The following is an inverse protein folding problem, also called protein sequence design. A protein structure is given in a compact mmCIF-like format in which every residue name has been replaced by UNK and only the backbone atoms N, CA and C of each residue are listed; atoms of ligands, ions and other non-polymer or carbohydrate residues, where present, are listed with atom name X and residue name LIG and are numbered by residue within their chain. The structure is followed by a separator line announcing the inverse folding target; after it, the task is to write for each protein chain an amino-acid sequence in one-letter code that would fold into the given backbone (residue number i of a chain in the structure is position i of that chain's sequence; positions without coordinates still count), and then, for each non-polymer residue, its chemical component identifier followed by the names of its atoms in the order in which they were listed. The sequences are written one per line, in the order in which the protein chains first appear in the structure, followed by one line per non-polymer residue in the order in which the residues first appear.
data_IF_351052753306
#
_entry.id   IF_351052753306
#
_cell.length_a   1.000
_cell.length_b   1.000
_cell.length_c   1.000
_cell.angle_alpha   90.00
_cell.angle_beta   90.00
_cell.angle_gamma   90.00
#
_symmetry.space_group_name_H-M   'P 1'
#
loop_
_entity.id
_entity.type
_entity.pdbx_description
1 polymer ?
#
# COMPACT_ATOMS: atom_id res chain seq x y z
N UNK A 1 27.49 -3.96 41.62
CA UNK A 1 26.56 -5.35 41.24
C UNK A 1 25.32 -4.96 41.37
N UNK A 2 24.77 -5.42 39.32
CA UNK A 2 23.99 -6.24 39.21
C UNK A 2 22.66 -5.24 39.22
N UNK A 3 22.20 -5.59 38.17
CA UNK A 3 20.85 -5.10 37.66
C UNK A 3 20.07 -4.53 37.13
N UNK A 4 21.01 -3.63 36.13
CA UNK A 4 20.47 -3.08 35.02
C UNK A 4 19.95 -4.06 33.69
N UNK A 5 18.29 -4.85 33.87
CA UNK A 5 18.19 -5.76 32.94
C UNK A 5 18.24 -4.96 31.30
N UNK A 6 19.24 -4.87 30.42
CA UNK A 6 19.28 -4.76 28.90
C UNK A 6 18.93 -5.76 28.21
N UNK A 7 17.37 -5.57 28.19
CA UNK A 7 16.58 -6.22 26.81
C UNK A 7 17.75 -6.94 26.54
N UNK A 8 17.53 -8.21 26.21
CA UNK A 8 18.63 -9.46 25.04
C UNK A 8 19.50 -8.30 23.92
N UNK A 9 20.24 -7.77 23.60
CA UNK A 9 20.94 -6.84 22.62
C UNK A 9 20.60 -8.60 21.80
N UNK A 10 20.49 -7.73 20.94
CA UNK A 10 20.84 -8.88 19.30
C UNK A 10 21.73 -9.38 18.74
N UNK A 11 22.68 -9.12 19.83
CA UNK A 11 24.16 -9.47 18.65
C UNK A 11 23.79 -10.89 17.91
N UNK A 12 23.49 -11.04 16.69
CA UNK A 12 24.08 -12.03 16.28
C UNK A 12 22.56 -12.50 15.32
N UNK A 13 21.83 -11.64 15.57
CA UNK A 13 20.56 -11.59 14.63
C UNK A 13 20.31 -10.61 13.34
N UNK A 14 20.79 -11.24 11.96
CA UNK A 14 20.50 -10.53 10.68
C UNK A 14 18.92 -11.03 10.05
N UNK A 15 18.71 -9.98 9.61
CA UNK A 15 17.12 -9.56 9.16
C UNK A 15 17.29 -8.88 7.48
N UNK A 16 17.15 -10.25 6.61
CA UNK A 16 17.40 -9.05 5.55
C UNK A 16 15.55 -9.13 4.46
N UNK A 17 15.56 -8.25 4.61
CA UNK A 17 13.93 -7.18 3.95
C UNK A 17 14.60 -7.27 2.40
N UNK A 18 15.85 -7.88 1.86
CA UNK A 18 16.01 -7.85 0.58
C UNK A 18 16.04 -9.39 -0.18
N UNK A 19 15.63 -10.37 0.73
CA UNK A 19 15.61 -11.59 -0.15
C UNK A 19 15.11 -12.32 -1.30
N UNK A 20 14.04 -11.25 -1.56
CA UNK A 20 13.20 -11.67 -2.96
C UNK A 20 12.74 -10.49 -3.19
N UNK A 21 13.15 -9.05 -3.38
CA UNK A 21 13.48 -7.83 -4.06
C UNK A 21 13.24 -8.24 -5.64
N UNK A 22 12.48 -7.60 -6.17
CA UNK A 22 12.15 -7.47 -7.27
C UNK A 22 10.86 -8.26 -7.52
N UNK A 23 10.68 -9.55 -6.47
CA UNK A 23 9.59 -10.43 -7.00
C UNK A 23 8.51 -9.87 -5.84
N UNK A 24 7.21 -10.13 -6.48
CA UNK A 24 5.97 -9.79 -5.94
C UNK A 24 5.44 -11.28 -4.70
N UNK A 25 6.31 -12.16 -4.85
CA UNK A 25 5.56 -13.22 -3.82
C UNK A 25 5.31 -12.86 -2.38
N UNK A 26 6.69 -12.02 -1.78
CA UNK A 26 6.40 -11.55 -0.21
C UNK A 26 5.04 -10.44 -0.03
N UNK A 27 5.00 -10.02 -0.57
CA UNK A 27 4.09 -9.22 -0.60
C UNK A 27 1.90 -9.65 -1.27
N UNK A 28 1.98 -10.59 -1.91
CA UNK A 28 0.68 -11.18 -1.88
C UNK A 28 0.73 -11.69 -0.60
N UNK A 29 1.27 -12.36 0.04
CA UNK A 29 0.91 -12.54 1.38
C UNK A 29 2.27 -12.62 2.35
N UNK A 30 1.68 -12.33 3.83
CA UNK A 30 2.39 -12.31 5.01
C UNK A 30 2.78 -13.60 5.48
N UNK A 31 2.43 -14.44 5.40
CA UNK A 31 2.88 -16.01 5.51
C UNK A 31 2.82 -16.83 4.48
N UNK A 32 4.02 -17.67 5.15
CA UNK A 32 4.57 -18.84 4.11
C UNK A 32 3.51 -19.50 3.97
N UNK A 33 2.56 -19.64 4.36
CA UNK A 33 1.06 -20.87 4.36
C UNK A 33 0.35 -19.92 3.61
N UNK A 34 0.43 -19.12 2.92
CA UNK A 34 -0.10 -18.28 1.77
C UNK A 34 -2.28 -18.79 2.41
N UNK A 35 -2.23 -18.42 3.69
CA UNK A 35 -3.64 -18.60 4.06
C UNK A 35 -4.38 -16.98 3.94
N UNK A 36 -5.51 -17.40 3.34
CA UNK A 36 -6.79 -16.33 3.07
C UNK A 36 -6.79 -15.06 4.40
N UNK A 37 -6.32 -15.30 5.73
CA UNK A 37 -6.25 -13.55 6.53
C UNK A 37 -4.80 -12.96 6.24
N UNK A 38 -3.79 -13.94 5.34
CA UNK A 38 -2.80 -13.20 5.65
C UNK A 38 -2.85 -12.47 3.95
N UNK A 39 -3.82 -12.11 2.99
CA UNK A 39 -3.41 -11.80 1.94
C UNK A 39 -3.49 -10.51 2.00
N UNK A 40 -2.16 -9.67 1.37
CA UNK A 40 -2.20 -8.60 1.65
C UNK A 40 -2.32 -7.82 -0.12
N UNK A 41 -1.52 -7.88 -0.97
CA UNK A 41 -1.65 -7.67 -2.48
C UNK A 41 -1.77 -8.52 -3.46
N UNK A 42 -2.08 -9.76 -2.93
CA UNK A 42 -2.58 -10.90 -3.59
C UNK A 42 -3.68 -11.09 -4.81
N UNK A 43 -4.63 -9.84 -3.88
CA UNK A 43 -5.40 -9.48 -4.96
C UNK A 43 -5.63 -8.37 -6.36
N UNK A 44 -4.40 -7.05 -5.75
CA UNK A 44 -4.17 -6.74 -6.69
C UNK A 44 -3.30 -7.43 -7.66
N UNK A 45 -2.42 -7.37 -7.14
CA UNK A 45 -1.12 -8.68 -8.16
C UNK A 45 -2.16 -9.69 -9.25
N UNK A 46 -3.08 -10.65 -8.72
CA UNK A 46 -3.88 -11.36 -9.46
C UNK A 46 -4.44 -10.34 -10.26
N UNK A 47 -5.22 -9.44 -10.33
CA UNK A 47 -5.89 -8.49 -11.60
C UNK A 47 -5.30 -8.17 -12.20
N UNK A 48 -4.25 -7.95 -12.03
CA UNK A 48 -3.25 -6.87 -13.04
C UNK A 48 -2.34 -8.39 -14.40
N UNK A 49 -2.42 -10.03 -13.10
CA UNK A 49 -2.02 -10.45 -14.13
C UNK A 49 -2.86 -11.03 -15.10
N UNK A 50 -3.94 -10.91 -14.79
CA UNK A 50 -5.20 -11.62 -15.28
C UNK A 50 -5.44 -10.94 -16.49
N UNK A 51 -4.86 -9.76 -16.58
CA UNK A 51 -4.90 -8.79 -17.36
C UNK A 51 -3.51 -8.60 -18.44
N UNK A 52 -3.19 -9.73 -18.33
CA UNK A 52 -1.23 -9.47 -19.19
C UNK A 52 -0.19 -9.05 -18.79
N UNK A 53 -0.28 -8.70 -17.43
CA UNK A 53 1.07 -8.86 -16.85
C UNK A 53 1.53 -10.21 -16.37
N UNK A 54 2.74 -9.97 -16.27
CA UNK A 54 3.48 -11.07 -15.95
C UNK A 54 4.55 -10.71 -14.92
N UNK A 55 4.28 -11.79 -13.55
CA UNK A 55 5.20 -11.32 -12.55
C UNK A 55 6.53 -11.30 -12.80
N UNK A 56 7.21 -10.76 -11.92
CA UNK A 56 8.54 -10.80 -11.54
C UNK A 56 9.42 -10.08 -13.07
N UNK A 57 8.53 -9.82 -13.72
CA UNK A 57 8.69 -9.07 -15.07
C UNK A 57 7.96 -7.48 -15.51
N UNK A 58 7.19 -7.74 -15.49
CA UNK A 58 6.03 -6.68 -15.65
C UNK A 58 5.15 -5.91 -14.86
N UNK A 59 5.30 -6.85 -13.21
CA UNK A 59 4.64 -6.25 -12.15
C UNK A 59 5.78 -7.19 -11.34
N UNK A 60 5.96 -6.42 -10.30
CA UNK A 60 7.61 -6.38 -9.69
C UNK A 60 7.36 -5.84 -8.26
N UNK A 61 8.18 -6.73 -7.17
CA UNK A 61 7.74 -6.16 -5.50
C UNK A 61 9.23 -5.50 -5.28
N UNK A 62 8.71 -4.75 -4.33
CA UNK A 62 10.42 -3.45 -3.87
C UNK A 62 10.03 -4.08 -2.39
N UNK A 63 9.85 -5.04 -1.97
CA UNK A 63 9.89 -4.87 -0.24
C UNK A 63 11.03 -4.52 0.54
N UNK A 64 10.70 -3.95 1.84
CA UNK A 64 11.74 -3.10 2.30
C UNK A 64 11.55 -3.69 4.11
N UNK A 65 12.50 -3.18 4.77
CA UNK A 65 12.25 -3.87 6.57
C UNK A 65 11.34 -2.28 6.83
N UNK A 66 10.14 -2.76 6.95
CA UNK A 66 9.46 -1.94 7.69
C UNK A 66 9.32 -1.33 9.11
N UNK A 67 10.12 -1.75 9.78
CA UNK A 67 10.34 -1.62 10.92
C UNK A 67 11.31 -0.04 11.15
N UNK A 68 11.71 0.23 9.84
CA UNK A 68 13.06 1.15 9.62
C UNK A 68 12.19 2.59 9.27
N UNK A 69 12.79 3.64 9.82
CA UNK A 69 12.45 4.92 9.03
C UNK A 69 13.26 4.84 7.76
N UNK A 70 13.29 6.52 6.98
CA UNK A 70 14.40 6.46 5.59
C UNK A 70 15.61 6.25 6.05
N UNK A 71 15.90 7.25 6.80
CA UNK A 71 17.52 7.34 7.26
C UNK A 71 18.25 6.28 7.47
N UNK A 72 17.69 4.88 7.53
CA UNK A 72 18.09 3.19 7.60
C UNK A 72 17.66 2.61 6.19
N UNK A 73 17.48 3.20 5.17
CA UNK A 73 16.88 2.51 3.94
C UNK A 73 17.73 2.79 2.61
N UNK A 74 18.76 3.16 2.73
CA UNK A 74 20.05 3.64 1.77
C UNK A 74 20.14 2.47 1.02
N UNK A 75 19.95 0.73 1.40
CA UNK A 75 19.84 -0.53 0.38
C UNK A 75 19.03 -0.14 -0.22
N UNK A 76 17.59 -0.15 0.37
CA UNK A 76 16.70 0.20 -0.25
C UNK A 76 16.38 1.17 -1.47
N UNK A 77 16.85 2.29 -0.97
CA UNK A 77 17.11 3.25 -2.16
C UNK A 77 17.84 3.10 -3.17
N UNK A 78 19.40 1.77 -3.31
CA UNK A 78 20.09 1.90 -4.35
C UNK A 78 19.00 0.50 -5.08
N UNK A 79 18.61 -0.54 -4.31
CA UNK A 79 17.95 -1.62 -4.92
C UNK A 79 16.94 -1.58 -5.49
N UNK A 80 16.14 0.00 -5.19
CA UNK A 80 14.82 0.61 -5.91
C UNK A 80 15.39 1.14 -7.29
N UNK A 81 16.21 1.79 -7.13
CA UNK A 81 16.79 2.78 -8.42
C UNK A 81 17.24 1.17 -9.24
N UNK A 82 17.84 0.44 -9.30
CA UNK A 82 18.50 -0.71 -9.97
C UNK A 82 17.01 -1.31 -10.70
N UNK A 83 16.12 -1.35 -9.32
CA UNK A 83 15.15 -2.21 -10.03
C UNK A 83 14.18 -1.55 -11.13
N UNK A 84 14.17 -0.46 -10.79
CA UNK A 84 13.58 0.59 -11.49
C UNK A 84 14.51 0.84 -13.37
N UNK A 85 15.36 0.63 -13.11
CA UNK A 85 16.15 0.69 -14.12
C UNK A 85 16.11 -1.11 -15.20
N UNK A 86 16.49 -1.88 -14.39
CA UNK A 86 16.59 -2.85 -14.84
C UNK A 86 15.20 -3.11 -15.83
N UNK A 87 13.86 -2.98 -14.95
CA UNK A 87 12.45 -3.07 -14.98
C UNK A 87 12.12 -2.31 -16.68
N UNK A 88 13.15 -0.85 -16.46
CA UNK A 88 12.81 -0.19 -17.70
C UNK A 88 13.09 -0.66 -19.06
N UNK A 89 14.13 -1.49 -19.05
CA UNK A 89 15.17 -2.16 -19.94
C UNK A 89 14.35 -3.15 -20.46
N UNK A 90 13.91 -4.18 -19.65
CA UNK A 90 13.27 -5.93 -19.55
C UNK A 90 11.92 -4.96 -20.37
N UNK A 91 11.19 -3.83 -20.45
CA UNK A 91 10.17 -3.49 -21.04
C UNK A 91 10.18 -2.93 -21.82
N UNK A 92 11.27 -2.58 -22.92
CA UNK A 92 11.57 -2.34 -23.82
C UNK A 92 11.46 -0.26 -23.97
N UNK A 93 12.36 -0.14 -22.37
CA UNK A 93 12.37 0.98 -22.69
C UNK A 93 11.23 2.28 -21.90
N UNK A 94 10.09 1.10 -21.83
CA UNK A 94 8.69 1.55 -21.02
C UNK A 94 9.12 2.21 -19.96
N UNK A 95 8.31 3.76 -18.99
CA UNK A 95 8.51 4.01 -17.99
C UNK A 95 7.96 3.57 -16.52
N UNK A 96 8.64 3.73 -16.19
CA UNK A 96 7.85 2.72 -14.76
C UNK A 96 6.79 3.71 -13.79
N UNK A 97 5.57 2.56 -13.61
CA UNK A 97 4.57 3.12 -12.87
C UNK A 97 4.92 2.63 -11.07
N UNK A 98 4.61 3.34 -10.63
CA UNK A 98 5.40 3.22 -8.90
C UNK A 98 4.10 3.03 -8.25
N UNK A 99 3.54 1.99 -7.22
CA UNK A 99 2.48 2.39 -6.52
C UNK A 99 3.08 2.42 -5.23
N UNK A 100 2.20 3.31 -4.54
CA UNK A 100 2.93 3.18 -2.66
C UNK A 100 1.28 3.00 -2.16
N UNK A 101 1.30 1.56 -1.38
CA UNK A 101 0.06 1.42 -0.11
C UNK A 101 0.76 1.95 1.17
N UNK A 102 0.01 3.04 1.81
CA UNK A 102 0.17 3.21 3.18
C UNK A 102 1.45 3.92 3.21
N UNK A 103 2.56 3.58 4.39
CA UNK A 103 3.97 4.07 4.55
C UNK A 103 4.71 4.03 3.63
N UNK A 104 4.54 2.77 2.54
CA UNK A 104 5.03 2.73 1.28
C UNK A 104 5.30 4.08 0.25
N UNK A 105 4.07 4.91 0.07
CA UNK A 105 3.82 5.91 -0.50
C UNK A 105 4.99 7.29 0.24
N UNK A 106 4.99 7.25 1.16
CA UNK A 106 6.16 8.47 2.27
C UNK A 106 7.40 7.30 1.72
N UNK A 107 7.81 6.29 1.92
CA UNK A 107 8.84 5.86 1.62
C UNK A 107 9.25 6.13 -0.13
N UNK A 108 8.12 5.66 -0.81
CA UNK A 108 8.40 6.60 -2.57
C UNK A 108 8.72 7.78 -2.55
N UNK A 109 8.09 8.13 -1.68
CA UNK A 109 8.39 10.14 -2.11
C UNK A 109 9.60 10.67 -1.36
N UNK A 110 9.67 9.94 -0.02
CA UNK A 110 11.23 10.68 -0.13
C UNK A 110 12.73 9.74 -0.53
N UNK A 111 12.50 8.73 -1.18
CA UNK A 111 13.17 8.29 -2.23
C UNK A 111 13.23 9.45 -3.80
N UNK A 112 12.30 9.29 -4.33
CA UNK A 112 11.70 10.35 -5.50
C UNK A 112 12.42 11.37 -5.08
N UNK A 113 12.51 11.93 -4.09
CA UNK A 113 13.19 13.22 -3.53
C UNK A 113 14.33 13.86 -3.37
N UNK A 114 14.88 12.46 -3.13
CA UNK A 114 16.73 12.24 -3.36
C UNK A 114 17.09 11.78 -4.87
N UNK A 115 15.94 12.25 -5.58
CA UNK A 115 16.19 12.03 -7.03
C UNK A 115 16.15 13.10 -8.09
N UNK A 116 17.11 13.09 -8.89
CA UNK A 116 17.09 14.37 -9.97
C UNK A 116 16.39 14.28 -11.03
N UNK A 117 15.40 15.69 -11.51
CA UNK A 117 14.82 15.39 -12.12
C UNK A 117 15.34 15.04 -13.41
N UNK A 118 15.73 14.56 -14.33
CA UNK A 118 15.88 13.90 -15.17
C UNK A 118 15.98 12.49 -15.35
N UNK A 119 16.22 11.88 -14.56
CA UNK A 119 16.25 11.00 -13.78
C UNK A 119 14.68 10.22 -13.77
N UNK A 120 14.32 11.29 -13.45
CA UNK A 120 12.83 10.96 -12.81
C UNK A 120 11.92 10.95 -14.39
N UNK A 121 12.12 11.95 -14.83
CA UNK A 121 12.13 12.09 -16.21
C UNK A 121 12.08 11.39 -17.22
N UNK A 122 13.10 10.32 -16.86
CA UNK A 122 13.53 9.47 -18.24
C UNK A 122 12.76 8.34 -17.66
N UNK A 123 12.89 7.71 -16.11
CA UNK A 123 12.18 6.45 -15.85
C UNK A 123 10.68 6.07 -15.55
N UNK A 124 10.13 7.31 -14.75
CA UNK A 124 8.94 7.30 -14.03
C UNK A 124 7.75 7.77 -14.90
N UNK A 125 7.40 7.34 -14.77
CA UNK A 125 5.91 7.78 -15.56
C UNK A 125 4.94 8.53 -14.83
N UNK A 126 4.27 7.42 -13.64
CA UNK A 126 3.24 8.09 -12.95
C UNK A 126 3.53 7.51 -11.16
N UNK A 127 3.10 8.18 -10.51
CA UNK A 127 3.26 7.74 -9.29
C UNK A 127 1.81 7.48 -8.63
N UNK A 128 1.69 6.20 -8.06
CA UNK A 128 -0.06 6.13 -8.06
C UNK A 128 0.70 6.05 -6.35
N UNK A 129 -0.19 6.67 -5.34
CA UNK A 129 -0.80 6.65 -4.02
C UNK A 129 -1.37 6.43 -3.40
N UNK A 130 -1.67 4.83 -2.62
CA UNK A 130 -3.28 4.54 -2.29
C UNK A 130 -3.14 4.73 -0.47
N UNK A 131 -4.17 5.45 0.15
CA UNK A 131 -4.52 5.80 1.10
C UNK A 131 -2.80 5.85 1.81
N UNK A 132 -1.90 7.25 1.59
CA UNK A 132 -0.73 7.71 2.05
C UNK A 132 -0.88 8.24 3.49
N UNK A 133 -0.72 8.08 4.17
CA UNK A 133 -0.64 8.81 5.49
C UNK A 133 0.41 10.08 5.36
N UNK A 134 0.31 11.40 4.71
CA UNK A 134 1.20 12.08 4.06
C UNK A 134 1.89 13.28 5.47
N UNK A 135 0.66 13.44 6.42
CA UNK A 135 1.16 14.27 8.03
C UNK A 135 1.27 13.39 8.90
N UNK A 136 0.77 12.19 9.02
CA UNK A 136 0.98 10.91 9.95
C UNK A 136 -0.56 10.37 9.96
N UNK A 137 -0.26 9.51 10.91
CA UNK A 137 -1.05 9.08 11.60
C UNK A 137 -1.48 8.79 13.13
N UNK A 138 -2.43 8.85 13.85
CA UNK A 138 -2.90 8.91 15.26
C UNK A 138 -2.60 7.50 16.12
N UNK A 139 -2.68 6.59 14.29
CA UNK A 139 -3.16 5.28 14.72
C UNK A 139 -1.53 4.60 15.37
N UNK A 140 -0.47 5.23 14.59
CA UNK A 140 1.01 4.79 14.94
C UNK A 140 1.29 5.20 16.49
N UNK A 141 0.80 6.23 17.07
CA UNK A 141 1.03 6.75 18.36
C UNK A 141 0.54 6.05 19.68
N UNK A 142 -1.11 5.54 18.81
CA UNK A 142 -2.02 4.74 19.70
C UNK A 142 -1.04 3.06 20.05
N UNK A 143 -0.49 2.49 18.96
CA UNK A 143 0.14 1.35 18.98
C UNK A 143 1.55 1.79 19.90
N UNK A 144 2.53 2.60 19.72
CA UNK A 144 3.37 3.15 20.61
C UNK A 144 2.86 2.93 22.29
N UNK A 145 1.50 3.79 22.22
CA UNK A 145 1.15 4.07 23.88
C UNK A 145 0.76 2.53 24.18
N UNK A 146 -0.19 1.79 23.65
CA UNK A 146 -1.42 0.95 24.08
C UNK A 146 -1.38 -0.33 23.00
N UNK A 147 -0.09 -1.23 22.38
CA UNK A 147 -0.05 -1.68 21.31
C UNK A 147 -1.37 -2.48 20.46
N UNK A 148 -2.33 -1.46 20.69
CA UNK A 148 -3.58 -2.11 20.36
C UNK A 148 -3.52 -1.29 18.69
N UNK A 149 -3.61 -1.94 17.80
CA UNK A 149 -3.40 -2.05 16.61
C UNK A 149 -5.38 -2.22 15.86
N UNK A 150 -6.21 -1.38 15.30
CA UNK A 150 -7.49 -1.61 15.30
C UNK A 150 -7.83 -2.40 14.32
N UNK A 151 -7.01 -2.94 13.43
CA UNK A 151 -7.04 -3.90 11.85
C UNK A 151 -6.99 -5.15 12.51
N UNK A 152 -5.83 -5.39 13.69
CA UNK A 152 -5.65 -6.61 14.43
C UNK A 152 -6.62 -6.86 15.66
N UNK A 153 -7.73 -6.46 15.71
CA UNK A 153 -8.24 -6.42 16.75
C UNK A 153 -9.06 -7.67 17.20
N UNK A 154 -9.29 -9.36 15.83
CA UNK A 154 -9.68 -9.89 15.57
C UNK A 154 -8.42 -11.13 16.23
N UNK A 155 -7.46 -10.71 16.15
CA UNK A 155 -5.87 -11.50 17.13
C UNK A 155 -5.66 -11.96 18.20
N UNK A 156 -5.67 -12.83 19.14
CA UNK A 156 -5.34 -12.40 20.33
C UNK A 156 -4.09 -12.81 20.61
N UNK A 157 -3.72 -11.50 20.90
CA UNK A 157 -2.69 -10.63 20.82
C UNK A 157 -1.91 -10.34 22.03
N UNK A 158 -1.03 -10.45 23.26
CA UNK A 158 -0.54 -9.95 23.90
C UNK A 158 -0.88 -8.34 23.86
N UNK A 159 -1.22 -7.24 24.00
CA UNK A 159 -1.18 -6.23 23.88
C UNK A 159 0.36 -5.24 24.37
N UNK A 160 0.64 -5.54 25.84
CA UNK A 160 1.74 -5.30 26.43
C UNK A 160 3.01 -5.85 25.55
N UNK A 161 3.38 -7.28 25.18
CA UNK A 161 4.02 -7.66 24.18
C UNK A 161 3.94 -6.22 23.03
N UNK A 162 3.05 -6.06 22.28
CA UNK A 162 3.28 -5.72 21.15
C UNK A 162 3.58 -4.58 20.96
N UNK A 163 2.94 -3.97 22.07
CA UNK A 163 4.16 -2.41 22.36
C UNK A 163 4.96 -2.63 22.52
N UNK A 164 5.55 -3.14 23.18
CA UNK A 164 7.17 -3.52 23.70
C UNK A 164 7.98 -3.66 22.21
N UNK A 165 7.53 -4.72 21.38
CA UNK A 165 7.96 -4.80 20.48
C UNK A 165 7.70 -3.33 19.17
N UNK A 166 6.51 -2.88 19.17
CA UNK A 166 6.27 -1.70 18.50
C UNK A 166 7.36 -0.74 18.69
N UNK A 167 7.34 -0.29 20.37
CA UNK A 167 8.23 0.63 20.70
C UNK A 167 10.44 0.43 20.10
N UNK A 168 10.34 -0.98 19.67
CA UNK A 168 11.61 -0.75 19.12
C UNK A 168 11.63 -0.19 17.37
N UNK A 169 10.53 0.32 16.69
CA UNK A 169 10.76 0.41 15.67
C UNK A 169 10.58 1.79 15.06
N UNK A 170 11.36 2.80 14.83
CA UNK A 170 11.96 3.83 14.27
C UNK A 170 10.47 4.36 13.33
N UNK A 171 9.91 3.44 12.52
CA UNK A 171 9.17 3.62 11.53
C UNK A 171 7.47 4.46 12.08
N UNK A 172 7.17 3.92 13.16
CA UNK A 172 6.42 4.38 13.73
C UNK A 172 5.86 5.88 14.33
N UNK A 173 7.49 5.68 14.97
CA UNK A 173 7.83 7.05 15.58
C UNK A 173 7.77 8.26 14.17
N UNK A 174 8.24 7.90 13.24
CA UNK A 174 7.96 8.54 11.42
C UNK A 174 6.42 8.44 11.35
N UNK A 175 6.07 7.50 11.30
CA UNK A 175 4.23 7.56 11.08
C UNK A 175 3.32 8.25 12.14
N UNK A 176 4.08 8.85 13.22
CA UNK A 176 3.23 9.46 14.22
C UNK A 176 2.85 11.62 13.36
N UNK A 177 1.59 12.00 13.60
CA UNK A 177 1.44 13.05 13.48
C UNK A 177 2.59 14.29 13.43
N UNK A 178 2.69 15.04 12.22
CA UNK A 178 3.85 15.30 11.90
C UNK A 178 3.88 16.94 12.91
N UNK A 179 5.04 17.29 13.27
CA UNK A 179 4.24 18.60 14.01
C UNK A 179 4.03 19.93 12.81
N UNK A 180 4.95 19.52 11.15
CA UNK A 180 4.95 20.68 10.51
C UNK A 180 3.58 20.52 9.83
N UNK A 181 3.46 19.75 9.29
CA UNK A 181 2.34 18.69 8.45
C UNK A 181 0.86 18.75 9.28
N UNK A 182 0.55 18.38 10.31
CA UNK A 182 -0.29 18.53 10.58
C UNK A 182 -1.49 19.31 11.16
N UNK A 183 -2.43 19.18 10.48
CA UNK A 183 -3.73 20.22 10.27
C UNK A 183 -3.58 21.41 11.83
N UNK A 184 -4.14 20.23 12.69
CA UNK A 184 -4.92 20.33 13.44
C UNK A 184 -3.99 20.27 14.69
N UNK A 185 -2.96 20.81 14.86
CA UNK A 185 -1.38 21.37 15.79
C UNK A 185 -2.17 22.14 17.12
N UNK A 186 -3.55 22.27 17.63
CA UNK A 186 -3.95 22.76 18.80
C UNK A 186 -5.05 21.13 19.37
N UNK A 187 -5.30 20.85 18.42
CA UNK A 187 -6.20 19.38 18.72
C UNK A 187 -5.21 18.19 19.60
N UNK A 188 -5.93 18.14 20.93
CA UNK A 188 -5.61 17.34 21.56
C UNK A 188 -4.93 15.80 21.00
N UNK A 189 -3.92 15.17 20.83
CA UNK A 189 -3.66 13.93 20.51
C UNK A 189 -4.35 12.89 21.74
N UNK A 190 -3.08 13.43 22.77
CA UNK A 190 -3.45 12.72 24.07
C UNK A 190 -4.02 13.41 25.25
N UNK A 191 -5.10 12.98 25.65
CA UNK A 191 -5.58 13.74 27.21
C UNK A 191 -5.40 12.29 28.47
N UNK A 192 -4.16 12.87 29.17
CA UNK A 192 -4.56 11.94 30.46
C UNK A 192 -5.24 13.01 30.92
N UNK A 193 -5.03 12.06 33.01
CA UNK A 193 -6.05 12.75 33.86
C UNK A 193 -5.81 14.44 34.67
N UNK A 194 -4.07 14.51 34.06
CA UNK A 194 -3.44 15.88 34.41
C UNK A 194 -2.87 16.67 33.47
N UNK A 195 -3.59 16.08 32.57
CA UNK A 195 -2.73 16.97 31.08
C UNK A 195 -3.23 16.88 29.78
N UNK A 196 -3.16 17.71 28.64
CA UNK A 196 -3.56 17.55 27.40
C UNK A 196 -2.07 17.37 26.64
N UNK A 197 -1.75 16.78 25.23
CA UNK A 197 -0.53 16.96 24.60
C UNK A 197 -1.05 16.78 23.20
N UNK A 198 -0.20 17.86 22.56
CA UNK A 198 -0.75 17.96 20.72
C UNK A 198 0.55 17.78 20.13
N UNK A 199 0.54 17.80 19.70
CA UNK A 199 1.48 18.00 18.40
C UNK A 199 2.65 17.82 18.86
N UNK A 200 2.56 19.20 19.48
CA UNK A 200 4.04 19.79 20.02
C UNK A 200 4.68 19.38 21.23
N UNK A 201 3.93 18.68 22.35
CA UNK A 201 4.02 17.92 23.58
C UNK A 201 4.77 16.52 23.60
N UNK A 202 5.45 16.37 21.98
CA UNK A 202 5.81 15.07 21.81
C UNK A 202 6.80 14.98 22.92
N UNK A 203 7.80 15.35 23.27
CA UNK A 203 9.35 15.51 24.41
C UNK A 203 8.37 14.92 25.62
N UNK A 204 7.58 16.00 26.47
CA UNK A 204 7.01 15.92 27.82
C UNK A 204 6.06 14.29 27.57
N UNK A 205 4.99 14.41 26.60
CA UNK A 205 4.54 13.03 25.94
C UNK A 205 5.36 11.26 26.80
N UNK A 206 5.93 11.52 26.31
CA UNK A 206 7.25 10.35 26.45
C UNK A 206 8.09 10.65 27.33
N UNK A 207 7.99 11.15 28.20
CA UNK A 207 8.63 11.38 29.27
C UNK A 207 7.82 11.07 30.22
N UNK A 208 6.63 11.64 30.15
CA UNK A 208 5.55 11.18 31.32
C UNK A 208 4.85 9.84 31.00
N UNK A 209 5.31 9.04 29.71
CA UNK A 209 5.11 7.46 29.74
C UNK A 209 6.00 6.77 29.61
N UNK A 210 6.93 7.25 30.73
CA UNK A 210 8.74 6.22 30.43
C UNK A 210 8.92 5.86 29.62
N UNK A 211 9.30 6.18 28.20
CA UNK A 211 9.29 6.21 26.97
C UNK A 211 9.84 7.06 26.07
N UNK A 212 10.93 7.63 27.32
CA UNK A 212 11.99 8.74 25.89
C UNK A 212 12.63 8.30 24.71
N UNK A 213 12.89 6.95 24.71
CA UNK A 213 13.39 6.63 23.25
C UNK A 213 12.53 6.79 21.81
N UNK A 214 11.52 6.63 22.31
CA UNK A 214 10.15 7.07 21.56
C UNK A 214 10.18 8.58 21.23
N UNK A 215 10.51 9.41 21.55
CA UNK A 215 10.95 10.38 21.48
C UNK A 215 12.21 11.01 20.59
N UNK A 216 13.18 10.04 21.48
CA UNK A 216 14.20 9.98 20.33
C UNK A 216 14.62 9.97 18.97
N UNK A 217 13.57 8.54 18.85
CA UNK A 217 13.33 8.23 17.18
C UNK A 217 12.65 9.37 16.47
N UNK A 218 11.41 9.78 17.23
CA UNK A 218 10.35 11.10 16.54
C UNK A 218 11.71 12.21 15.80
N UNK A 219 12.14 12.70 17.11
CA UNK A 219 13.24 13.39 16.70
C UNK A 219 14.28 13.05 15.92
N UNK A 220 14.81 11.93 15.43
CA UNK A 220 15.57 11.65 14.20
C UNK A 220 15.16 11.79 13.21
N UNK A 221 13.34 11.38 13.47
CA UNK A 221 13.08 11.20 11.71
C UNK A 221 11.75 12.01 11.46
N UNK A 222 11.72 13.06 12.17
CA UNK A 222 10.77 13.91 12.07
C UNK A 222 10.41 14.88 10.93
N UNK A 223 12.01 14.95 9.89
CA UNK A 223 12.70 15.70 9.15
C UNK A 223 13.23 15.15 7.96
N UNK A 224 12.65 13.62 7.69
CA UNK A 224 12.93 12.92 7.07
C UNK A 224 12.61 12.98 5.28
N UNK A 225 10.67 12.97 5.92
CA UNK A 225 9.75 13.77 5.17
C UNK A 225 10.17 15.21 4.25
N UNK A 226 9.76 15.37 2.86
CA UNK A 226 9.63 16.97 2.45
C UNK A 226 8.58 16.27 1.51
N UNK A 227 7.08 17.40 2.31
CA UNK A 227 6.06 17.07 2.24
C UNK A 227 5.86 17.82 0.96
N UNK A 228 6.26 17.72 -0.95
CA UNK A 228 6.08 18.21 -2.12
C UNK A 228 5.80 17.49 -3.10
N UNK A 229 5.78 17.83 -4.10
CA UNK A 229 5.55 17.22 -5.40
C UNK A 229 6.81 16.62 -5.45
N UNK A 230 6.74 15.01 -6.41
CA UNK A 230 7.40 14.50 -6.29
C UNK A 230 8.10 14.79 -8.10
N UNK A 231 7.82 15.49 -8.38
CA UNK A 231 8.30 15.60 -9.72
C UNK A 231 7.39 15.28 -10.64
N UNK A 232 6.67 14.18 -10.45
CA UNK A 232 6.04 13.11 -11.83
C UNK A 232 4.79 13.14 -11.75
N UNK A 233 4.34 12.79 -12.76
CA UNK A 233 2.63 12.67 -12.55
C UNK A 233 2.15 12.17 -11.68
N UNK A 234 1.29 12.33 -11.18
CA UNK A 234 0.46 11.85 -9.44
C UNK A 234 -1.35 11.10 -9.68
N UNK A 235 -1.46 9.99 -9.22
CA UNK A 235 -2.66 9.40 -9.00
C UNK A 235 -2.67 9.33 -7.40
N UNK A 236 -3.31 10.37 -7.24
CA UNK A 236 -3.90 10.38 -5.47
C UNK A 236 -5.16 9.70 -4.94
N UNK A 237 -4.83 8.65 -4.79
CA UNK A 237 -6.17 7.99 -3.90
C UNK A 237 -6.56 7.55 -2.76
N UNK A 238 -7.28 7.70 -1.86
CA UNK A 238 -7.50 7.99 -0.81
C UNK A 238 -9.06 7.09 -0.32
N UNK A 239 -9.06 7.27 1.19
CA UNK A 239 -10.64 7.26 1.14
C UNK A 239 -11.30 8.08 2.11
N UNK A 240 -12.21 8.49 1.23
CA UNK A 240 -13.29 10.24 1.99
C UNK A 240 -14.87 9.77 2.13
N UNK A 241 -14.76 9.73 3.51
CA UNK A 241 -16.34 9.97 3.90
C UNK A 241 -16.68 8.59 4.19
N UNK A 242 -15.82 7.97 4.21
CA UNK A 242 -16.54 5.87 4.60
C UNK A 242 -16.67 6.10 6.03
N UNK A 243 -15.80 6.51 6.82
CA UNK A 243 -16.25 6.21 8.39
C UNK A 243 -15.59 7.12 9.32
N UNK A 244 -16.74 7.70 10.73
CA UNK A 244 -16.63 8.44 11.21
C UNK A 244 -15.44 7.75 13.01
N UNK A 245 -14.55 6.34 12.14
CA UNK A 245 -14.04 5.56 13.02
C UNK A 245 -12.22 5.75 12.98
N UNK A 246 -11.68 6.94 12.25
CA UNK A 246 -10.29 6.67 12.29
C UNK A 246 -9.90 7.47 13.69
N UNK A 247 -9.27 7.14 14.38
CA UNK A 247 -8.17 7.23 16.01
C UNK A 247 -7.81 9.01 15.30
N UNK A 248 -8.78 10.17 15.88
CA UNK A 248 -8.39 11.25 16.17
C UNK A 248 -7.55 12.13 17.71
N UNK A 249 -8.00 11.20 18.72
CA UNK A 249 -7.19 11.17 20.05
C UNK A 249 -7.37 10.12 20.85
N UNK A 250 -6.52 10.38 21.60
CA UNK A 250 -6.46 9.30 22.80
C UNK A 250 -7.05 9.73 24.26
N UNK A 251 -8.48 9.44 25.09
CA UNK A 251 -8.52 9.51 25.91
C UNK A 251 -8.48 8.86 27.34
N UNK A 252 -7.52 9.19 28.28
CA UNK A 252 -7.32 8.14 29.28
C UNK A 252 -7.77 9.31 30.21
N UNK A 253 -8.33 10.19 30.39
CA UNK A 253 -8.70 11.13 31.81
C UNK A 253 -9.61 10.46 32.73
N UNK A 254 -10.40 9.58 32.34
CA UNK A 254 -11.17 8.32 32.74
C UNK A 254 -10.04 6.98 33.81
N UNK A 255 -8.28 7.43 33.55
CA UNK A 255 -8.19 6.22 34.23
C UNK A 255 -7.01 6.94 35.83
N UNK A 256 -6.64 5.80 35.70
CA UNK A 256 -5.57 6.15 37.25
C UNK A 256 -4.48 6.95 36.95
N UNK A 257 -4.53 8.45 37.71
CA UNK A 257 -3.73 9.20 37.40
C UNK A 257 -2.02 8.74 37.31
N UNK A 258 -1.96 7.74 38.12
CA UNK A 258 -0.44 7.38 38.05
C UNK A 258 0.29 6.46 37.38
N UNK A 259 -0.78 5.49 36.84
CA UNK A 259 -0.86 4.47 35.58
C UNK A 259 -1.59 4.57 34.30
N UNK A 260 -1.95 5.71 33.81
CA UNK A 260 -2.59 5.73 32.96
C UNK A 260 -2.68 5.49 31.91
N UNK A 261 -1.33 5.46 31.44
CA UNK A 261 -0.61 5.06 30.37
C UNK A 261 -0.15 3.24 29.77
N UNK A 262 -0.58 2.51 31.11
CA UNK A 262 -1.03 1.18 31.13
C UNK A 262 -2.59 0.73 30.89
N UNK A 263 -3.67 1.84 30.77
CA UNK A 263 -4.46 1.41 30.76
C UNK A 263 -4.92 1.17 29.48
N UNK A 264 -5.97 1.17 28.87
CA UNK A 264 -6.88 1.16 27.58
C UNK A 264 -7.24 2.63 27.60
N UNK A 265 -7.17 3.39 26.45
CA UNK A 265 -8.21 4.77 26.03
C UNK A 265 -9.10 4.82 25.99
N UNK A 266 -9.93 5.69 26.43
CA UNK A 266 -11.18 5.82 25.18
C UNK A 266 -10.73 6.60 24.04
N UNK A 267 -11.28 6.10 22.69
CA UNK A 267 -11.00 6.40 21.08
C UNK A 267 -11.91 7.49 20.83
N UNK A 268 -11.16 8.68 20.82
CA UNK A 268 -12.02 9.60 20.18
C UNK A 268 -11.92 9.54 18.12
N UNK A 269 -12.91 9.14 17.46
CA UNK A 269 -12.74 8.95 16.31
C UNK A 269 -13.67 10.37 15.98
N UNK A 270 -12.89 10.11 14.36
CA UNK A 270 -13.64 10.89 13.25
C UNK A 270 -13.45 10.42 12.10
N UNK A 271 -13.37 11.67 10.86
CA UNK A 271 -13.34 11.03 9.14
C UNK A 271 -12.05 10.68 9.02
N UNK A 272 -12.26 9.96 8.13
CA UNK A 272 -10.95 9.56 7.21
C UNK A 272 -11.29 7.68 7.19
N UNK A 273 -9.93 6.87 6.65
CA UNK A 273 -10.22 5.68 6.48
C UNK A 273 -9.96 4.00 7.24
N UNK A 274 -10.55 4.75 8.55
CA UNK A 274 -10.42 3.85 9.44
C UNK A 274 -8.58 3.71 10.03
N UNK A 275 -8.02 4.05 9.57
CA UNK A 275 -6.68 4.58 9.99
C UNK A 275 -5.79 5.42 9.69
N UNK A 276 -6.02 6.36 8.70
CA UNK A 276 -5.17 7.66 8.62
C UNK A 276 -6.49 8.53 8.60
N UNK A 277 -6.29 10.10 9.27
CA UNK A 277 -7.44 10.65 9.26
C UNK A 277 -7.37 11.77 7.90
N UNK A 278 -8.71 12.05 7.44
CA UNK A 278 -9.06 12.60 5.65
C UNK A 278 -7.77 14.06 5.66
N UNK A 279 -7.62 14.74 6.83
CA UNK A 279 -6.78 16.05 6.32
C UNK A 279 -5.08 15.23 6.14
N UNK A 280 -5.07 14.23 6.43
CA UNK A 280 -3.71 13.87 6.29
C UNK A 280 -3.55 12.90 4.82
N UNK A 281 -4.81 11.92 4.71
CA UNK A 281 -4.79 11.65 3.47
C UNK A 281 -5.10 12.46 2.35
N UNK A 282 -5.22 13.69 3.00
CA UNK A 282 -5.46 14.65 0.66
C UNK A 282 -4.64 16.38 1.54
N UNK A 283 -3.13 15.60 1.49
CA UNK A 283 -2.04 16.61 1.55
C UNK A 283 -1.61 16.69 0.18
N UNK A 284 -1.80 15.50 -1.14
CA UNK A 284 -1.57 15.18 -1.83
C UNK A 284 -2.49 16.33 -3.22
N UNK A 285 -3.37 16.81 -2.58
CA UNK A 285 -4.93 17.41 -3.25
C UNK A 285 -4.41 18.87 -3.98
N UNK A 286 -3.33 19.42 -3.03
CA UNK A 286 -2.61 20.95 -3.82
C UNK A 286 -1.28 20.54 -4.62
N UNK A 287 -0.91 19.04 -4.90
CA UNK A 287 -0.17 19.30 -5.58
C UNK A 287 0.15 19.31 -7.35
N UNK A 288 0.78 19.86 -7.80
CA UNK A 288 0.60 19.96 -9.19
C UNK A 288 0.85 18.49 -9.57
N UNK A 289 0.19 18.93 -11.37
CA UNK A 289 0.48 16.99 -12.02
C UNK A 289 -0.74 16.12 -11.08
N UNK A 290 -1.45 16.07 -10.17
CA UNK A 290 -1.88 14.71 -9.43
C UNK A 290 -3.55 15.09 -9.90
N UNK A 291 -3.39 13.99 -10.24
CA UNK A 291 -5.31 13.58 -10.29
C UNK A 291 -5.81 12.71 -8.73
N UNK A 292 -7.12 13.53 -8.49
CA UNK A 292 -7.35 13.12 -7.35
C UNK A 292 -8.55 11.67 -7.86
N UNK A 293 -8.64 10.68 -6.61
CA UNK A 293 -9.49 9.64 -6.92
C UNK A 293 -10.09 9.27 -5.31
N UNK A 294 -11.37 9.65 -5.20
CA UNK A 294 -11.51 9.39 -3.56
C UNK A 294 -12.54 8.24 -3.60
N UNK A 295 -12.18 7.24 -2.80
CA UNK A 295 -13.18 5.88 -2.53
C UNK A 295 -14.17 6.06 -1.15
N UNK A 296 -15.14 5.31 -1.30
CA UNK A 296 -16.13 5.37 -0.04
C UNK A 296 -15.43 3.60 0.51
N UNK A 297 -14.06 3.64 1.34
CA UNK A 297 -13.51 2.31 1.61
C UNK A 297 -13.05 2.71 2.96
N UNK A 298 -12.24 1.33 3.51
CA UNK A 298 -11.18 1.41 4.47
C UNK A 298 -9.43 0.99 3.60
N UNK A 299 -8.46 1.48 4.89
CA UNK A 299 -7.60 1.41 4.23
C UNK A 299 -7.14 0.75 3.81
N UNK A 300 -7.31 -1.11 4.47
CA UNK A 300 -7.26 -2.33 3.23
C UNK A 300 -8.45 -2.36 2.60
N UNK A 301 -9.42 -1.86 2.84
CA UNK A 301 -10.56 -2.14 1.86
C UNK A 301 -10.53 -1.87 0.50
N UNK A 302 -9.60 -0.31 0.02
CA UNK A 302 -9.18 -0.03 -1.01
C UNK A 302 -8.58 -0.99 -1.84
N UNK A 303 -7.66 -1.88 -1.70
CA UNK A 303 -6.92 -2.24 -2.25
C UNK A 303 -7.61 -4.05 -3.07
N UNK A 304 -8.81 -4.16 -2.74
CA UNK A 304 -9.96 -5.08 -3.33
C UNK A 304 -10.62 -4.53 -3.78
N UNK A 305 -10.98 -2.87 -3.97
CA UNK A 305 -11.69 -2.45 -4.97
C UNK A 305 -11.99 -2.52 -6.40
N UNK A 306 -12.67 -3.57 -6.78
CA UNK A 306 -12.73 -3.68 -8.28
C UNK A 306 -12.77 -2.46 -9.16
N UNK A 307 -13.67 -1.45 -8.63
CA UNK A 307 -13.73 -0.36 -9.36
C UNK A 307 -11.95 0.76 -9.72
N UNK A 308 -11.31 0.53 -8.41
CA UNK A 308 -9.91 1.56 -8.33
C UNK A 308 -9.16 0.07 -9.23
N UNK A 309 -9.32 -1.41 -9.20
CA UNK A 309 -8.19 -2.13 -9.43
C UNK A 309 -7.80 -1.80 -11.13
N UNK A 310 -9.78 -1.81 -11.79
CA UNK A 310 -9.86 -1.45 -13.18
C UNK A 310 -9.26 0.20 -13.75
N UNK A 311 -9.68 1.00 -12.81
CA UNK A 311 -9.20 2.65 -13.42
C UNK A 311 -7.83 2.64 -13.18
N UNK A 312 -7.06 1.49 -12.14
CA UNK A 312 -5.59 1.69 -12.09
C UNK A 312 -5.09 0.97 -13.43
N UNK A 313 -5.85 -0.12 -13.96
CA UNK A 313 -4.98 -1.00 -15.22
C UNK A 313 -5.01 -0.20 -16.30
N UNK A 314 -6.27 0.65 -16.75
CA UNK A 314 -6.98 1.75 -17.31
C UNK A 314 -6.00 2.67 -17.78
N UNK A 315 -5.72 3.47 -16.44
CA UNK A 315 -4.72 4.86 -16.65
C UNK A 315 -3.51 4.04 -16.79
N UNK A 316 -2.78 2.76 -16.28
CA UNK A 316 -1.60 2.41 -16.81
C UNK A 316 -1.92 1.89 -18.07
N UNK A 317 -2.72 1.22 -18.72
CA UNK A 317 -2.93 0.50 -20.67
C UNK A 317 -2.64 1.50 -21.43
N UNK A 318 -3.64 2.89 -20.73
CA UNK A 318 -4.08 4.17 -22.10
C UNK A 318 -2.34 4.61 -22.06
N UNK A 319 -1.73 4.94 -21.03
CA UNK A 319 -0.09 5.48 -21.38
C UNK A 319 0.88 4.63 -22.49
N UNK A 320 0.25 3.30 -22.38
CA UNK A 320 0.93 2.83 -23.56
C UNK A 320 0.58 2.71 -25.20
N UNK A 321 -0.75 2.74 -25.08
CA UNK A 321 -1.73 3.02 -26.21
C UNK A 321 -1.29 4.37 -26.84
N UNK A 322 -1.23 5.68 -25.97
CA UNK A 322 -0.66 6.82 -26.79
C UNK A 322 0.82 7.07 -26.42
N UNK A 323 1.50 6.52 -26.68
CA UNK A 323 2.93 6.27 -26.98
C UNK A 323 2.83 5.50 -28.27
N UNK A 324 2.46 4.82 -28.65
CA UNK A 324 2.50 3.47 -29.80
C UNK A 324 1.83 4.39 -31.14
N UNK A 325 1.25 5.46 -31.40
CA UNK A 325 0.69 5.80 -32.31
C UNK A 325 1.70 7.05 -32.25
N UNK A 326 2.41 6.77 -33.75
CA UNK A 326 3.17 7.93 -34.93
C UNK A 326 2.33 9.31 -34.71
N UNK A 327 2.84 9.92 -34.90
CA UNK A 327 1.77 11.93 -35.04
C UNK A 327 2.02 11.75 -36.24
N UNK A 328 0.74 11.51 -37.27
CA UNK A 328 0.64 11.80 -38.17
C UNK A 328 0.35 13.08 -38.47
N UNK A 329 1.45 13.60 -39.12
CA UNK A 329 1.48 14.86 -39.83
C UNK A 329 0.36 14.79 -40.67
N UNK A 330 -0.71 15.32 -40.57
CA UNK A 330 -1.85 15.75 -41.49
C UNK A 330 -2.25 16.89 -41.82
N UNK A 331 -0.90 16.85 -43.35
CA UNK A 331 -1.36 17.96 -44.06
C UNK A 331 -2.75 17.83 -44.65
N UNK A 332 -3.33 19.37 -44.58
CA UNK A 332 -4.83 19.61 -45.06
C UNK A 332 -4.65 19.88 -46.55
N UNK A 333 -5.47 19.08 -47.74
CA UNK A 333 -5.78 18.84 -48.66
C UNK A 333 -7.44 18.90 -48.30
N UNK A 334 -7.83 20.19 -48.84
CA UNK A 334 -9.66 19.97 -48.70
C UNK A 334 -9.68 19.57 -50.34
N UNK A 335 -10.05 18.82 -51.13
CA UNK A 335 -11.17 18.21 -52.04
C UNK A 335 -12.26 17.83 -52.19
N UNK A 336 -13.42 18.78 -52.20
CA UNK A 336 -14.88 18.38 -51.96
C UNK A 336 -15.28 17.37 -53.16
N UNK A 337 -15.88 15.89 -53.09
CA UNK A 337 -16.77 15.71 -54.59
C UNK A 337 -17.86 14.39 -53.93
N UNK A 338 -19.48 15.19 -53.88
CA UNK A 338 -20.14 14.45 -54.24
C UNK A 338 -20.71 13.53 -55.06
N UNK A 339 -20.99 12.58 -54.58
CA UNK A 339 -22.14 11.60 -55.39
C UNK A 339 -22.73 10.19 -55.25
N UNK A 340 -23.68 10.20 -54.97
CA UNK A 340 -24.85 8.99 -54.42
C UNK A 340 -25.04 7.50 -55.68
N UNK A 341 -24.88 6.95 -54.80
CA UNK A 341 -26.29 5.97 -55.36
C UNK A 341 -25.58 4.42 -54.45
N UNK A 342 -26.48 3.79 -54.17
CA UNK A 342 -27.63 2.27 -54.01
C UNK A 342 -26.93 1.00 -54.16
N UNK A 343 -27.15 0.49 -52.75
CA UNK A 343 -27.44 -1.07 -52.71
C UNK A 343 -26.98 -2.40 -53.57
N UNK A 344 -26.59 -3.37 -52.97
CA UNK A 344 -26.67 -4.27 -52.99
C UNK A 344 -26.36 -5.39 -51.61
N UNK A 345 -27.68 -6.02 -51.67
CA UNK A 345 -28.14 -7.06 -50.36
C UNK A 345 -27.51 -8.80 -50.73
N UNK A 346 -26.52 -8.74 -49.60
CA UNK A 346 -26.60 -10.22 -49.77
C UNK A 346 -26.81 -10.70 -48.21
N UNK A 347 -27.54 -11.11 -47.28
CA UNK A 347 -28.12 -11.72 -46.02
C UNK A 347 -27.28 -12.74 -45.73
N UNK A 348 -26.57 -13.61 -44.88
CA UNK A 348 -26.48 -14.25 -43.57
C UNK A 348 -26.99 -14.36 -42.62
N UNK A 349 -28.18 -14.93 -42.49
CA UNK A 349 -28.69 -15.52 -41.13
C UNK A 349 -27.81 -15.86 -40.26
N UNK A 350 -27.79 -15.32 -38.68
CA UNK A 350 -27.49 -16.22 -37.85
C UNK A 350 -28.19 -15.37 -36.42
N UNK A 351 -29.09 -15.68 -36.64
CA UNK A 351 -29.87 -15.24 -34.90
C UNK A 351 -28.86 -15.88 -33.81
N UNK A 352 -29.05 -14.66 -32.42
CA UNK A 352 -29.61 -15.04 -31.48
C UNK A 352 -29.67 -13.95 -30.51
N UNK A 353 -30.29 -13.10 -29.91
CA UNK A 353 -30.87 -11.78 -29.10
C UNK A 353 -30.93 -12.68 -27.97
N UNK A 354 -30.90 -12.60 -26.94
CA UNK A 354 -31.48 -12.95 -25.64
C UNK A 354 -30.84 -11.95 -24.82
N UNK A 355 -32.00 -10.91 -24.20
CA UNK A 355 -31.83 -9.96 -23.08
C UNK A 355 -31.32 -9.69 -21.62
N UNK A 356 -30.81 -8.29 -21.18
CA UNK A 356 -29.87 -8.41 -20.22
C UNK A 356 -30.54 -9.19 -18.89
N UNK A 357 -31.66 -9.61 -18.69
CA UNK A 357 -32.53 -10.64 -17.89
C UNK A 357 -31.99 -12.05 -17.42
N UNK A 358 -31.41 -12.83 -18.76
CA UNK A 358 -31.09 -14.09 -18.64
C UNK A 358 -29.71 -14.82 -18.22
N UNK A 359 -28.88 -13.20 -18.00
CA UNK A 359 -27.62 -13.35 -17.20
C UNK A 359 -27.26 -13.12 -15.77
N UNK A 360 -28.65 -12.99 -15.20
CA UNK A 360 -28.97 -12.72 -14.06
C UNK A 360 -29.60 -13.58 -13.27
N UNK A 361 -29.74 -14.69 -13.68
CA UNK A 361 -30.21 -15.93 -13.59
C UNK A 361 -29.50 -16.92 -13.50
N UNK A 362 -28.14 -16.45 -14.40
CA UNK A 362 -26.51 -17.81 -14.32
C UNK A 362 -25.66 -17.61 -13.29
N UNK A 363 -26.37 -16.46 -11.95
CA UNK A 363 -25.26 -16.20 -11.32
C UNK A 363 -25.72 -16.25 -10.01
N UNK A 364 -26.97 -16.30 -9.66
CA UNK A 364 -28.00 -17.17 -8.69
C UNK A 364 -27.42 -18.62 -8.18
N UNK A 365 -27.21 -19.46 -9.48
CA UNK A 365 -26.91 -20.98 -8.87
C UNK A 365 -25.83 -21.21 -8.37
N UNK A 366 -24.64 -20.40 -8.85
CA UNK A 366 -23.44 -20.74 -8.24
C UNK A 366 -23.39 -20.33 -6.42
N UNK A 367 -23.82 -19.75 -6.01
CA UNK A 367 -23.42 -19.39 -4.37
C UNK A 367 -24.46 -20.09 -3.47
N UNK A 368 -24.75 -21.35 -4.53
CA UNK A 368 -25.30 -22.25 -3.20
C UNK A 368 -25.01 -23.66 -3.21
N UNK A 369 -23.24 -23.48 -3.31
CA UNK A 369 -22.80 -25.23 -3.02
C UNK A 369 -21.77 -25.20 -2.94
N UNK A 370 -21.26 -24.78 -1.31
CA UNK A 370 -19.88 -25.45 -0.52
C UNK A 370 -19.74 -25.08 0.58
N UNK A 371 -21.18 -25.34 1.25
CA UNK A 371 -20.79 -25.82 2.63
C UNK A 371 -21.34 -27.38 2.99
N UNK A 372 -20.46 -28.12 3.17
CA UNK A 372 -20.01 -29.38 4.16
C UNK A 372 -18.98 -30.19 3.66
N UNK A 373 -18.30 -30.56 4.51
CA UNK A 373 -17.30 -31.90 4.71
C UNK A 373 -16.04 -31.79 4.00
N UNK A 374 -14.64 -31.77 5.32
CA UNK A 374 -14.06 -33.33 5.31
C UNK A 374 -13.00 -33.43 4.55
N UNK A 375 -11.77 -33.35 4.94
CA UNK A 375 -10.26 -34.06 3.99
C UNK A 375 -10.58 -36.20 4.22
N UNK A 376 -9.76 -36.69 3.45
CA UNK A 376 -8.36 -36.41 3.39
C UNK A 376 -8.00 -37.63 2.05
N UNK A 377 -7.28 -37.72 1.14
CA UNK A 377 -6.19 -38.64 0.46
C UNK A 377 -5.37 -38.35 -0.56
N UNK A 378 -3.80 -37.56 -0.16
CA UNK A 378 -2.70 -38.68 -0.23
C UNK A 378 -2.32 -38.99 -1.55
N UNK A 379 -1.53 -39.07 -2.00
CA UNK A 379 -0.31 -39.97 -3.38
C UNK A 379 -0.58 -38.87 -4.40
N UNK A 380 0.50 -39.30 -5.62
CA UNK A 380 1.73 -39.48 -5.45
C UNK A 380 2.04 -38.79 -6.99
N UNK A 381 3.58 -38.87 -7.13
CA UNK A 381 4.37 -38.99 -8.58
C UNK A 381 3.96 -38.06 -10.07
N UNK A 382 4.79 -37.29 -10.26
CA UNK A 382 6.25 -36.95 -11.25
C UNK A 382 5.67 -37.71 -12.69
N UNK A 383 6.50 -36.39 -13.27
CA UNK A 383 6.74 -36.40 -14.32
C UNK A 383 6.35 -36.12 -16.17
N UNK A 384 6.85 -34.42 -16.44
CA UNK A 384 7.82 -34.50 -17.52
C UNK A 384 6.95 -34.14 -19.19
N UNK A 385 7.55 -33.37 -19.56
CA UNK A 385 8.11 -33.30 -20.70
C UNK A 385 7.24 -32.65 -22.46
N UNK A 386 7.54 -31.18 -22.65
CA UNK A 386 8.08 -30.83 -23.74
C UNK A 386 7.70 -30.58 -25.16
N UNK A 387 8.09 -29.84 -25.72
CA UNK A 387 8.48 -29.32 -27.11
C UNK A 387 6.95 -28.51 -28.39
N UNK A 388 7.17 -27.70 -28.15
CA UNK A 388 7.25 -26.47 -29.32
C UNK A 388 6.24 -26.59 -30.54
N UNK A 389 5.63 -25.39 -30.78
CA UNK A 389 5.74 -24.72 -31.88
C UNK A 389 4.81 -23.71 -32.56
N UNK A 390 4.83 -22.73 -32.19
CA UNK A 390 5.29 -21.24 -32.82
C UNK A 390 4.30 -20.70 -33.61
N UNK A 391 4.19 -19.88 -34.09
CA UNK A 391 3.59 -18.86 -34.41
C UNK A 391 2.31 -18.01 -34.22
N UNK A 392 1.95 -16.77 -33.79
CA UNK A 392 0.54 -16.30 -33.79
C UNK A 392 -0.63 -16.67 -32.90
N UNK A 393 -1.02 -15.74 -31.47
CA UNK A 393 -1.44 -15.08 -31.23
C UNK A 393 -1.51 -14.05 -30.55
N UNK A 394 -0.79 -12.81 -30.66
CA UNK A 394 -1.18 -11.68 -29.88
C UNK A 394 -1.05 -11.69 -28.61
N UNK A 395 0.37 -11.24 -28.39
CA UNK A 395 1.06 -9.76 -27.58
C UNK A 395 -0.12 -8.68 -26.99
N UNK A 396 0.16 -8.59 -25.55
CA UNK A 396 -0.19 -7.72 -24.86
C UNK A 396 0.74 -7.48 -23.55
N UNK A 397 1.85 -7.25 -23.80
CA UNK A 397 2.66 -7.32 -22.88
C UNK A 397 3.56 -6.16 -22.88
N UNK A 398 3.47 -5.32 -21.75
CA UNK A 398 4.34 -4.14 -22.04
C UNK A 398 3.67 -3.10 -20.78
N UNK A 399 4.13 -3.22 -19.41
CA UNK A 399 4.29 -2.56 -18.37
C UNK A 399 4.76 -2.89 -17.47
N UNK A 400 5.61 -1.83 -16.49
CA UNK A 400 6.47 -2.09 -15.24
C UNK A 400 5.88 -1.60 -13.94
N UNK A 401 5.40 -2.55 -13.21
CA UNK A 401 4.79 -2.06 -12.05
C UNK A 401 5.96 -2.38 -10.86
N UNK A 402 5.58 -1.44 -9.54
CA UNK A 402 6.26 -1.59 -8.72
C UNK A 402 5.57 -1.46 -7.28
N UNK A 403 5.10 -2.32 -6.42
CA UNK A 403 4.91 -1.78 -5.15
C UNK A 403 5.36 -1.93 -4.22
N UNK A 404 5.47 -0.71 -3.24
CA UNK A 404 6.23 -0.72 -2.42
C UNK A 404 5.27 -0.94 -0.72
N UNK A 405 5.58 -1.64 0.21
CA UNK A 405 4.57 -1.91 1.48
C UNK A 405 5.03 -1.23 2.75
N UNK A 406 3.92 -0.16 2.86
CA UNK A 406 3.68 0.11 4.13
C UNK A 406 3.26 -0.39 5.41
N UNK A 407 3.94 -1.44 6.15
CA UNK A 407 3.81 -2.42 7.26
C UNK A 407 2.32 -3.19 6.93
N UNK A 408 3.14 -4.47 6.64
CA UNK A 408 1.91 -5.26 7.48
C UNK A 408 3.07 -6.90 7.92
N UNK A 409 2.74 -7.14 9.18
CA UNK A 409 3.47 -8.18 9.89
C UNK A 409 4.37 -9.27 9.36
N UNK A 410 5.27 -9.56 9.28
CA UNK A 410 6.18 -10.56 8.85
C UNK A 410 5.85 -11.53 10.04
N UNK A 411 5.15 -12.29 10.22
CA UNK A 411 4.68 -13.24 10.87
C UNK A 411 5.59 -14.38 11.43
N UNK A 412 7.20 -14.09 10.86
CA UNK A 412 7.58 -15.04 11.48
C UNK A 412 8.23 -15.12 12.55
N UNK A 413 8.01 -13.66 13.53
CA UNK A 413 8.92 -13.31 14.75
C UNK A 413 7.86 -13.94 15.51
N UNK A 414 6.90 -14.00 15.51
CA UNK A 414 5.27 -14.15 15.91
C UNK A 414 5.29 -15.56 16.26
N UNK A 415 6.55 -16.57 15.24
CA UNK A 415 6.08 -17.62 15.54
C UNK A 415 6.86 -18.25 16.63
N UNK A 416 7.60 -17.76 17.57
CA UNK A 416 7.99 -17.81 18.43
C UNK A 416 6.84 -17.38 19.73
N UNK A 417 6.17 -16.89 19.58
CA UNK A 417 4.72 -15.79 20.12
C UNK A 417 3.67 -17.24 20.58
N UNK A 418 3.79 -18.01 19.24
CA UNK A 418 2.19 -18.86 19.22
C UNK A 418 2.78 -20.24 19.28
N UNK A 419 2.90 -21.02 20.69
CA UNK A 419 2.54 -22.55 20.49
C UNK A 419 1.26 -22.35 20.01
N UNK A 420 0.50 -22.64 19.16
CA UNK A 420 -1.25 -23.17 18.52
C UNK A 420 -0.43 -24.59 18.41
N UNK A 421 -1.14 -25.42 19.14
CA UNK A 421 -2.14 -26.61 19.03
C UNK A 421 -3.81 -26.02 18.54
#
# INVERSE_FOLDING_TARGET
MDGLFVPGSTHDVDISAYTYFGSTEPMEYLTKKKIYISQYLFTVVKYFVNRGFIKDQTIRGASYDFRKAPNELEEFNRKMTNLVEETYRMTFNKKVVLIGHSMGCLVLLHWLNGLNQEWKDKYISLFISLAAPWSGSLSALNVLMTGSFPEFKNFKLDLHEVRDLARTFPSLAWLMPNEVYWDKKDDPLVMSPTRNYTVRDYRELFRDINYETGYLMYENTKNLLKLENPGVDMLCVFGDGYSNKTIHSLDFRGRSPTKWFDEMPALITGDGDETVPAHSLKKCVSWQRTKIIRMKTTHLGLLAQEALLNLLVENITNLVTTVNTPASTTTTSTTTTTTTAAATTTTVTTAIATTPAEVIKSFQNSLAITTRSFLPLLNNDDEDDDKSSSSEMKLLSGLCFLLTVGSVWYLHELHQLFDMD
#
